data_IF_889757688357
#
_entry.id   IF_889757688357
#
_cell.length_a   1.000
_cell.length_b   1.000
_cell.length_c   1.000
_cell.angle_alpha   90.00
_cell.angle_beta   90.00
_cell.angle_gamma   90.00
#
_symmetry.space_group_name_H-M   'P 1'
#
loop_
_entity.id
_entity.type
_entity.pdbx_description
1 polymer ?
#
# COMPACT_ATOMS: atom_id res chain seq x y z
N UNK A 1 29.40 -15.82 26.83
CA UNK A 1 27.98 -15.72 25.60
C UNK A 1 28.98 -15.74 24.52
N UNK A 2 28.70 -16.68 23.35
CA UNK A 2 29.48 -16.67 21.97
C UNK A 2 28.64 -15.46 21.36
N UNK A 3 29.24 -14.60 20.87
CA UNK A 3 28.92 -13.69 19.51
C UNK A 3 28.71 -14.56 18.42
N UNK A 4 27.33 -14.83 17.96
CA UNK A 4 27.27 -15.12 17.22
C UNK A 4 27.49 -14.56 15.76
N UNK A 5 28.13 -14.80 14.77
CA UNK A 5 28.89 -14.01 13.92
C UNK A 5 27.88 -13.58 12.70
N UNK A 6 27.50 -12.59 12.39
CA UNK A 6 26.41 -12.30 11.37
C UNK A 6 26.43 -13.11 10.41
N UNK A 7 27.38 -13.94 9.59
CA UNK A 7 27.82 -14.42 8.74
C UNK A 7 27.02 -15.71 8.71
N UNK A 8 27.05 -16.23 10.13
CA UNK A 8 25.98 -17.31 9.89
C UNK A 8 24.61 -17.61 9.94
N UNK A 9 23.80 -16.11 9.69
CA UNK A 9 22.89 -15.29 9.63
C UNK A 9 22.51 -15.57 8.23
N UNK A 10 21.73 -16.32 7.74
CA UNK A 10 21.21 -16.00 6.60
C UNK A 10 19.33 -14.76 6.82
N UNK A 11 20.02 -13.80 6.05
CA UNK A 11 18.86 -12.20 5.65
C UNK A 11 18.11 -12.05 4.87
N UNK A 12 16.77 -11.79 4.77
CA UNK A 12 15.97 -11.60 3.54
C UNK A 12 16.19 -10.25 3.39
N UNK A 13 16.23 -9.53 2.25
CA UNK A 13 15.90 -8.63 1.52
C UNK A 13 14.32 -8.29 0.42
N UNK A 14 13.88 -7.88 1.07
CA UNK A 14 12.68 -7.27 0.24
C UNK A 14 11.97 -6.09 -0.14
N UNK A 15 11.62 -5.96 -1.52
CA UNK A 15 11.49 -4.70 -2.41
C UNK A 15 9.89 -4.86 -3.47
N UNK A 16 9.53 -4.03 -3.60
CA UNK A 16 9.09 -4.46 -4.97
C UNK A 16 9.83 -4.86 -5.96
N UNK A 17 9.04 -5.39 -6.96
CA UNK A 17 9.82 -5.94 -8.36
C UNK A 17 10.31 -4.70 -9.04
N UNK A 18 9.37 -3.49 -9.26
CA UNK A 18 9.31 -1.80 -9.67
C UNK A 18 9.52 -1.06 -9.00
N UNK A 19 10.41 -0.52 -8.81
CA UNK A 19 10.54 0.98 -8.79
C UNK A 19 10.11 2.02 -9.84
N UNK A 20 9.42 2.85 -10.08
CA UNK A 20 8.98 4.05 -10.80
C UNK A 20 9.53 5.49 -10.26
N UNK A 21 10.85 5.98 -10.32
CA UNK A 21 10.44 7.33 -9.65
C UNK A 21 10.80 8.72 -10.78
N UNK A 22 10.08 9.73 -10.28
CA UNK A 22 10.56 10.83 -11.17
C UNK A 22 9.08 11.19 -11.72
N UNK A 23 9.32 12.86 -11.98
CA UNK A 23 8.12 13.40 -12.24
C UNK A 23 7.23 13.32 -13.69
N UNK A 24 6.03 12.62 -13.42
CA UNK A 24 5.25 12.33 -14.30
C UNK A 24 5.39 11.07 -14.28
N UNK A 25 5.89 10.09 -13.41
CA UNK A 25 6.12 8.80 -13.46
C UNK A 25 4.89 7.74 -13.51
N UNK A 26 4.02 8.68 -13.05
CA UNK A 26 2.62 8.16 -12.73
C UNK A 26 2.09 7.93 -13.94
N UNK A 27 2.18 8.58 -15.00
CA UNK A 27 1.22 8.15 -16.27
C UNK A 27 1.84 6.15 -16.74
N UNK A 28 2.67 5.80 -16.35
CA UNK A 28 2.66 4.62 -16.23
C UNK A 28 1.99 3.45 -15.83
N UNK A 29 1.39 3.81 -14.81
CA UNK A 29 0.05 3.05 -14.02
C UNK A 29 -0.89 2.31 -14.91
N UNK A 30 -1.41 3.19 -15.95
CA UNK A 30 -2.61 2.38 -16.85
C UNK A 30 -1.48 0.90 -17.64
N UNK A 31 -0.26 1.49 -18.02
CA UNK A 31 0.77 0.12 -18.80
C UNK A 31 0.80 -0.65 -18.39
N UNK A 32 1.49 -0.47 -16.75
CA UNK A 32 1.62 -1.43 -15.66
C UNK A 32 0.98 -2.45 -15.23
N UNK A 33 -0.46 -1.41 -15.24
CA UNK A 33 -1.50 -2.48 -14.62
C UNK A 33 -1.73 -3.41 -15.19
N UNK A 34 -1.61 -2.70 -16.77
CA UNK A 34 -2.21 -4.07 -18.04
C UNK A 34 -1.20 -5.33 -18.12
N UNK A 35 0.15 -4.80 -18.07
CA UNK A 35 1.19 -5.85 -18.09
C UNK A 35 0.46 -6.85 -16.77
N UNK A 36 0.32 -6.63 -15.89
CA UNK A 36 0.17 -6.95 -14.65
C UNK A 36 -1.43 -8.00 -14.70
N UNK A 37 -1.92 -7.53 -16.15
CA UNK A 37 -3.66 -7.92 -16.29
C UNK A 37 -4.98 -7.95 -15.50
N UNK A 38 -4.33 -6.74 -15.32
CA UNK A 38 -5.93 -5.89 -14.70
C UNK A 38 -7.17 -5.58 -15.54
N UNK A 39 -8.22 -5.97 -15.30
CA UNK A 39 -9.42 -5.60 -16.24
C UNK A 39 -10.29 -4.52 -15.41
N UNK A 40 -10.51 -4.71 -13.80
CA UNK A 40 -10.73 -3.25 -13.39
C UNK A 40 -9.90 -3.39 -11.59
N UNK A 41 -9.51 -2.27 -11.96
CA UNK A 41 -9.09 -1.83 -10.50
C UNK A 41 -9.88 -1.10 -9.21
N UNK A 42 -9.69 -1.92 -7.82
CA UNK A 42 -9.91 -1.16 -6.96
C UNK A 42 -8.95 0.21 -6.80
N UNK A 43 -9.26 1.25 -6.46
CA UNK A 43 -8.23 2.45 -6.33
C UNK A 43 -8.46 2.52 -4.35
N UNK A 44 -7.61 2.29 -4.25
CA UNK A 44 -7.73 2.71 -2.38
C UNK A 44 -7.05 3.70 -1.98
N UNK A 45 -7.70 4.96 -1.22
CA UNK A 45 -7.37 6.03 -1.43
C UNK A 45 -7.59 7.15 0.50
N UNK A 46 -7.50 7.83 0.42
CA UNK A 46 -8.37 8.75 1.56
C UNK A 46 -9.09 9.86 0.68
N UNK A 47 -10.27 9.99 2.01
CA UNK A 47 -11.34 11.65 1.57
C UNK A 47 -10.61 12.63 1.54
N UNK A 48 -9.33 13.00 1.82
CA UNK A 48 -8.77 14.37 1.25
C UNK A 48 -8.43 14.83 -0.20
N UNK A 49 -7.44 13.53 -0.39
CA UNK A 49 -6.73 13.11 -2.17
C UNK A 49 -7.93 12.58 -2.80
N UNK A 50 -9.45 11.97 -2.90
CA UNK A 50 -10.86 11.84 -3.62
C UNK A 50 -11.20 13.36 -3.28
N UNK A 51 -11.32 14.11 -2.31
CA UNK A 51 -12.36 15.58 -2.83
C UNK A 51 -10.86 16.57 -3.06
N UNK A 52 -9.56 16.30 -3.24
CA UNK A 52 -8.70 16.56 -4.22
C UNK A 52 -8.98 16.93 -6.02
N UNK A 53 -9.52 15.26 -5.82
CA UNK A 53 -9.86 15.10 -7.75
C UNK A 53 -8.42 14.46 -7.97
N UNK A 54 -7.54 13.78 -7.09
CA UNK A 54 -5.86 12.92 -7.35
C UNK A 54 -6.40 11.99 -7.90
N UNK A 55 -7.90 10.82 -7.24
CA UNK A 55 -7.83 9.34 -8.22
C UNK A 55 -7.96 9.86 -9.82
N UNK A 56 -8.42 10.94 -10.50
CA UNK A 56 -8.94 10.97 -11.44
C UNK A 56 -7.68 11.10 -12.52
N UNK A 57 -6.54 11.33 -11.80
CA UNK A 57 -5.24 11.47 -12.60
C UNK A 57 -4.98 9.88 -13.12
N UNK A 58 -5.60 9.63 -11.97
CA UNK A 58 -5.08 7.92 -12.13
C UNK A 58 -5.99 6.48 -13.39
N UNK A 59 -7.39 7.15 -12.89
CA UNK A 59 -8.83 6.87 -13.72
C UNK A 59 -8.41 6.97 -15.28
N UNK A 60 -7.96 8.00 -15.52
CA UNK A 60 -7.07 8.48 -16.90
C UNK A 60 -6.36 7.91 -17.34
N UNK A 61 -5.49 7.61 -17.39
CA UNK A 61 -4.54 6.49 -17.40
C UNK A 61 -4.99 5.09 -17.48
N UNK A 62 -5.57 4.64 -16.61
CA UNK A 62 -6.30 3.48 -16.32
C UNK A 62 -7.22 2.94 -17.75
N UNK A 63 -8.18 3.98 -18.27
CA UNK A 63 -8.94 4.49 -18.97
C UNK A 63 -8.17 4.26 -20.47
N UNK A 64 -7.11 5.30 -20.98
CA UNK A 64 -6.13 4.89 -22.01
C UNK A 64 -5.92 3.75 -22.17
N UNK A 65 -5.27 2.45 -21.27
CA UNK A 65 -5.29 0.98 -21.76
C UNK A 65 -6.81 0.30 -21.91
N UNK A 66 -7.83 0.86 -21.15
CA UNK A 66 -9.15 -0.01 -20.86
C UNK A 66 -9.35 -0.58 -19.76
N UNK A 67 -8.79 -0.10 -18.88
CA UNK A 67 -9.08 -0.62 -17.66
C UNK A 67 -10.03 -0.03 -16.92
N UNK A 68 -11.06 -0.15 -16.55
CA UNK A 68 -12.24 -0.25 -15.21
C UNK A 68 -11.68 0.24 -14.18
N UNK A 69 -11.97 1.30 -13.34
CA UNK A 69 -11.83 1.50 -11.64
C UNK A 69 -12.94 2.04 -10.99
N UNK A 70 -12.98 1.35 -9.95
CA UNK A 70 -13.83 1.89 -8.50
C UNK A 70 -12.79 2.46 -7.63
N UNK A 71 -13.48 3.41 -6.82
CA UNK A 71 -12.80 4.63 -5.81
C UNK A 71 -13.20 3.95 -4.33
N UNK A 72 -12.08 3.71 -4.05
CA UNK A 72 -13.16 3.38 -2.42
C UNK A 72 -11.80 4.43 -1.68
N UNK A 73 -12.62 5.48 -1.01
CA UNK A 73 -12.24 6.52 -0.18
C UNK A 73 -12.19 6.16 1.44
N UNK A 74 -11.99 5.11 1.88
CA UNK A 74 -12.36 4.35 2.99
C UNK A 74 -11.15 4.43 3.95
N UNK A 75 -9.64 4.76 3.20
CA UNK A 75 -8.62 4.61 4.05
C UNK A 75 -8.82 5.86 5.31
N UNK A 76 -8.93 5.49 6.30
CA UNK A 76 -8.38 6.52 7.58
C UNK A 76 -7.17 6.48 8.05
N UNK A 77 -6.42 7.78 8.61
CA UNK A 77 -5.07 7.72 9.40
C UNK A 77 -4.95 6.48 10.68
N UNK A 78 -4.21 5.67 10.56
CA UNK A 78 -3.92 4.29 11.46
C UNK A 78 -5.28 3.61 10.85
N UNK A 79 -5.72 2.91 9.91
CA UNK A 79 -6.37 1.97 8.99
C UNK A 79 -6.97 1.44 9.92
N UNK A 80 -8.14 0.40 10.01
CA UNK A 80 -8.68 -0.42 10.92
C UNK A 80 -9.20 -1.46 10.27
N UNK A 81 -9.22 -3.09 11.05
CA UNK A 81 -9.90 -4.05 10.62
C UNK A 81 -10.79 -3.44 9.45
N UNK A 82 -12.17 -2.47 10.30
CA UNK A 82 -13.24 -2.33 9.14
C UNK A 82 -13.23 -1.57 8.43
N UNK A 83 -12.01 -0.87 8.20
CA UNK A 83 -11.65 -0.10 6.76
C UNK A 83 -11.19 -1.42 5.53
N UNK A 84 -10.73 -1.96 6.46
CA UNK A 84 -9.90 -3.03 5.24
C UNK A 84 -11.21 -4.18 5.04
N UNK A 85 -12.09 -4.63 5.64
CA UNK A 85 -13.50 -5.29 5.41
C UNK A 85 -14.63 -4.39 4.38
N UNK A 86 -14.55 -2.96 4.68
CA UNK A 86 -15.25 -2.02 3.95
C UNK A 86 -14.68 -2.52 2.37
N UNK A 87 -13.36 -1.97 2.42
CA UNK A 87 -12.55 -2.48 1.22
C UNK A 87 -12.84 -3.64 0.32
N UNK A 88 -12.87 -4.87 1.22
CA UNK A 88 -13.02 -5.78 0.59
C UNK A 88 -14.66 -6.24 -0.17
N UNK A 89 -15.36 -5.19 0.42
CA UNK A 89 -16.52 -5.17 0.08
C UNK A 89 -17.05 -4.75 -1.22
N UNK A 90 -16.35 -3.61 -1.57
CA UNK A 90 -16.34 -2.67 -2.34
C UNK A 90 -15.38 -3.02 -3.50
N UNK A 91 -14.63 -4.40 -3.27
CA UNK A 91 -13.63 -4.62 -4.14
C UNK A 91 -14.62 -6.33 -4.71
N UNK A 92 -15.40 -6.31 -4.56
CA UNK A 92 -15.98 -8.23 -4.68
C UNK A 92 -17.40 -7.19 -5.31
N UNK A 93 -18.43 -6.15 -4.37
CA UNK A 93 -19.36 -5.77 -5.43
C UNK A 93 -18.84 -5.04 -6.59
N UNK A 94 -18.37 -4.73 -6.83
CA UNK A 94 -17.69 -4.06 -8.23
C UNK A 94 -17.18 -4.62 -9.24
N UNK A 95 -16.89 -6.29 -8.65
CA UNK A 95 -16.10 -6.95 -9.66
C UNK A 95 -14.71 -6.64 -9.63
N UNK A 96 -14.01 -6.68 -8.99
CA UNK A 96 -12.58 -5.60 -9.49
C UNK A 96 -11.75 -7.04 -8.94
N UNK A 97 -10.70 -7.13 -10.03
CA UNK A 97 -9.23 -8.25 -10.08
C UNK A 97 -7.73 -7.53 -9.78
N UNK A 98 -7.78 -6.32 -9.43
CA UNK A 98 -6.41 -5.86 -8.95
C UNK A 98 -6.74 -4.97 -8.06
N UNK A 99 -5.46 -3.84 -7.62
CA UNK A 99 -5.73 -3.15 -5.96
C UNK A 99 -4.66 -2.02 -6.66
N UNK A 100 -5.03 -0.71 -6.78
CA UNK A 100 -3.93 0.88 -6.95
C UNK A 100 -4.11 1.10 -5.59
N UNK A 101 -3.33 1.38 -4.89
CA UNK A 101 -3.24 2.35 -3.30
C UNK A 101 -2.93 3.56 -4.12
N UNK A 102 -3.37 4.74 -3.61
CA UNK A 102 -2.92 5.85 -4.17
C UNK A 102 -2.95 6.59 -2.60
N UNK A 103 -1.82 7.28 -2.11
CA UNK A 103 -1.81 7.93 -1.12
C UNK A 103 -0.19 7.90 0.02
N UNK A 104 -0.80 8.16 1.01
CA UNK A 104 0.68 7.70 1.94
C UNK A 104 0.80 6.11 2.74
N UNK A 105 1.21 6.05 4.10
CA UNK A 105 1.34 4.80 4.51
C UNK A 105 -0.12 4.11 4.92
N UNK A 106 -1.19 5.35 5.62
CA UNK A 106 -2.55 4.36 5.88
C UNK A 106 -3.42 3.57 4.27
N UNK A 107 -3.04 4.56 3.58
CA UNK A 107 -3.71 3.85 2.26
C UNK A 107 -3.18 3.05 1.78
N UNK A 108 -1.53 2.52 1.83
CA UNK A 108 -1.22 1.84 1.70
C UNK A 108 -1.20 0.35 2.38
N UNK A 109 -0.90 0.63 3.24
CA UNK A 109 -1.68 -0.45 4.49
C UNK A 109 -2.74 -1.01 4.47
N UNK A 110 -4.19 -0.51 4.01
CA UNK A 110 -5.32 -0.39 4.03
C UNK A 110 -5.55 -1.32 3.10
N UNK A 111 -4.77 -0.99 1.73
CA UNK A 111 -4.44 -1.79 0.32
C UNK A 111 -4.12 -3.18 0.25
N UNK A 112 -3.19 -3.36 1.36
CA UNK A 112 -2.50 -4.56 1.72
C UNK A 112 -3.07 -5.45 2.12
N UNK A 113 -4.04 -4.93 3.51
CA UNK A 113 -4.79 -5.58 3.94
C UNK A 113 -5.98 -6.13 3.58
N UNK A 114 -6.78 -5.28 2.51
CA UNK A 114 -7.41 -5.72 1.55
C UNK A 114 -7.37 -6.92 0.38
N UNK A 115 -5.93 -6.55 0.02
CA UNK A 115 -5.04 -7.74 -1.16
C UNK A 115 -4.79 -8.67 -0.34
N UNK A 116 -4.51 -9.10 0.69
CA UNK A 116 -4.46 -9.92 1.77
C UNK A 116 -5.60 -11.14 2.01
N UNK A 117 -6.91 -9.94 2.77
CA UNK A 117 -7.99 -10.79 2.64
C UNK A 117 -8.54 -11.04 1.22
N UNK A 118 -8.79 -10.66 -0.01
CA UNK A 118 -9.47 -10.49 -1.35
C UNK A 118 -8.40 -11.92 -1.76
N UNK A 119 -7.45 -12.31 -1.55
CA UNK A 119 -7.05 -13.64 -1.99
C UNK A 119 -6.76 -14.77 -1.36
N UNK A 120 -6.19 -14.64 -0.06
CA UNK A 120 -6.92 -15.83 1.26
C UNK A 120 -8.01 -15.76 1.91
N UNK A 121 -8.53 -14.96 2.20
CA UNK A 121 -9.87 -14.88 2.83
C UNK A 121 -10.09 -14.59 4.03
N UNK A 122 -10.59 -14.53 5.10
CA UNK A 122 -10.77 -15.09 6.19
C UNK A 122 -10.77 -13.33 6.76
N UNK A 123 -10.73 -13.07 7.62
CA UNK A 123 -10.50 -11.37 8.78
C UNK A 123 -9.18 -11.44 8.37
N UNK A 124 -8.87 -10.15 8.44
CA UNK A 124 -7.14 -9.31 8.52
C UNK A 124 -6.76 -9.82 9.90
N UNK A 125 -7.37 -10.15 10.70
CA UNK A 125 -6.45 -10.01 12.10
C UNK A 125 -5.94 -11.48 12.54
N UNK A 126 -6.34 -12.56 11.40
CA UNK A 126 -6.20 -13.90 11.33
C UNK A 126 -4.23 -13.65 10.65
N UNK A 127 -4.04 -12.43 9.80
CA UNK A 127 -2.77 -12.21 9.47
C UNK A 127 -1.82 -11.25 10.33
N UNK A 128 -2.13 -11.32 11.30
CA UNK A 128 -1.11 -11.18 12.29
C UNK A 128 0.09 -11.39 12.72
N UNK A 129 1.03 -11.22 12.85
CA UNK A 129 2.80 -11.96 13.11
C UNK A 129 3.36 -11.86 11.78
N UNK A 130 4.23 -12.69 11.78
CA UNK A 130 5.07 -12.92 10.47
C UNK A 130 4.87 -13.96 9.39
N UNK A 131 4.88 -13.65 8.00
CA UNK A 131 4.17 -15.02 7.17
C UNK A 131 3.34 -15.52 7.54
N UNK A 132 2.24 -15.58 8.04
CA UNK A 132 1.10 -15.61 7.81
C UNK A 132 0.45 -16.43 6.72
N UNK A 133 0.36 -15.16 5.42
CA UNK A 133 -0.66 -15.68 4.64
C UNK A 133 0.19 -16.60 3.92
N UNK A 134 -0.97 -17.32 3.12
CA UNK A 134 -0.71 -18.84 2.19
C UNK A 134 -0.47 -18.41 1.25
N UNK A 135 -1.02 -17.26 0.65
CA UNK A 135 -0.75 -16.95 -1.07
C UNK A 135 -0.56 -15.85 -0.89
N UNK A 136 -0.05 -15.41 -2.10
CA UNK A 136 0.63 -14.00 -2.87
C UNK A 136 -0.79 -13.24 -2.65
N UNK A 137 -1.21 -12.29 -1.65
CA UNK A 137 -1.66 -10.99 -2.18
C UNK A 137 -2.21 -10.61 -3.56
N UNK A 138 -4.01 -10.03 -3.55
CA UNK A 138 -4.66 -9.74 -4.97
C UNK A 138 -3.44 -8.73 -5.12
N UNK A 139 -2.72 -8.54 -6.96
CA UNK A 139 -2.01 -7.66 -7.42
C UNK A 139 -2.45 -6.37 -6.72
N UNK A 140 -0.94 -5.76 -6.71
CA UNK A 140 -0.96 -3.84 -6.06
C UNK A 140 -0.10 -3.32 -6.43
N UNK A 141 -0.21 -2.08 -7.15
CA UNK A 141 0.57 -0.94 -7.83
C UNK A 141 0.17 0.03 -6.30
N UNK A 142 1.54 0.62 -5.58
CA UNK A 142 1.51 1.64 -5.09
C UNK A 142 1.86 2.95 -5.53
N UNK A 143 1.15 3.77 -5.56
CA UNK A 143 1.23 4.97 -5.78
C UNK A 143 1.63 6.21 -4.70
N UNK A 144 2.57 6.06 -4.18
CA UNK A 144 3.22 6.97 -3.10
C UNK A 144 2.18 8.81 -3.61
N UNK A 145 2.16 9.53 -2.31
CA UNK A 145 2.49 10.79 -1.82
C UNK A 145 2.58 11.36 -0.96
N UNK A 146 3.66 10.76 -0.06
CA UNK A 146 4.17 10.90 1.08
C UNK A 146 5.46 10.27 0.86
N UNK A 147 6.37 11.50 1.31
CA UNK A 147 8.00 11.29 1.40
C UNK A 147 7.85 10.85 3.24
N UNK A 148 8.59 9.62 3.04
CA UNK A 148 8.44 9.47 4.80
C UNK A 148 8.49 7.60 5.29
N UNK A 149 6.92 7.26 5.31
CA UNK A 149 6.86 5.91 5.57
C UNK A 149 7.53 4.76 4.91
N UNK A 150 7.50 4.95 3.26
CA UNK A 150 8.01 3.98 2.56
C UNK A 150 7.41 2.72 2.67
N UNK A 151 5.82 2.86 2.66
CA UNK A 151 5.08 1.56 2.70
C UNK A 151 4.82 1.31 1.57
N UNK A 152 4.84 2.24 0.63
CA UNK A 152 5.34 1.34 -0.80
C UNK A 152 6.03 0.13 -1.44
N UNK A 153 7.15 0.76 -0.19
CA UNK A 153 8.31 -0.67 -0.70
C UNK A 153 8.31 -1.68 0.82
N UNK A 154 7.61 -1.99 1.66
CA UNK A 154 7.87 -2.56 2.42
C UNK A 154 7.00 -4.13 2.35
N UNK A 155 7.59 -5.20 3.10
CA UNK A 155 6.50 -6.24 3.39
C UNK A 155 5.47 -5.69 4.94
N UNK A 156 5.59 -4.53 5.35
CA UNK A 156 4.48 -4.18 6.55
C UNK A 156 3.51 -3.61 6.18
N UNK A 157 2.66 -4.35 6.62
CA UNK A 157 0.79 -3.85 7.18
C UNK A 157 0.53 -3.52 8.31
N UNK A 158 0.20 -2.07 8.44
CA UNK A 158 -0.29 -1.96 10.48
C UNK A 158 -1.73 -1.32 10.00
N UNK A 159 -2.26 -2.30 10.47
CA UNK A 159 -3.81 -2.48 10.99
C UNK A 159 -4.49 -2.12 12.29
N UNK A 160 -5.17 -1.21 12.59
CA UNK A 160 -5.23 -1.23 13.76
C UNK A 160 -6.57 -2.00 14.22
N UNK A 161 -6.82 -3.28 15.47
CA UNK A 161 -7.77 -3.67 15.73
C UNK A 161 -8.83 -3.14 16.32
N UNK A 162 -9.98 -2.66 15.90
CA UNK A 162 -11.07 -1.96 16.54
C UNK A 162 -11.48 -2.72 17.97
N UNK A 163 -11.69 -3.86 18.31
CA UNK A 163 -12.12 -4.39 19.38
C UNK A 163 -10.87 -4.01 20.50
N UNK A 164 -9.65 -4.46 20.40
CA UNK A 164 -8.87 -4.38 21.61
C UNK A 164 -8.00 -2.91 21.26
N UNK A 165 -8.26 -1.81 20.40
CA UNK A 165 -7.91 -0.90 20.15
C UNK A 165 -6.09 -1.10 19.89
N UNK A 166 -5.24 -1.84 19.35
CA UNK A 166 -3.71 -2.53 19.55
C UNK A 166 -3.74 -2.21 17.44
N UNK A 167 -2.64 -1.96 17.39
CA UNK A 167 -1.76 -1.94 15.89
C UNK A 167 -1.43 -3.01 16.05
N UNK A 168 -1.97 -4.35 14.80
CA UNK A 168 -1.44 -5.27 14.61
C UNK A 168 -0.30 -4.79 13.48
N UNK A 169 0.71 -5.86 13.62
CA UNK A 169 1.80 -5.96 12.51
C UNK A 169 1.97 -7.04 11.88
N UNK A 170 1.13 -7.00 10.76
CA UNK A 170 1.35 -8.14 9.78
C UNK A 170 2.38 -7.72 8.95
N UNK A 171 3.41 -8.92 8.97
CA UNK A 171 4.62 -8.55 8.34
C UNK A 171 5.02 -10.30 7.63
N UNK A 172 4.36 -10.16 5.96
CA UNK A 172 4.79 -10.71 5.25
C UNK A 172 5.05 -10.52 3.75
N UNK A 173 6.15 -11.00 3.17
CA UNK A 173 6.35 -10.95 1.85
C UNK A 173 5.61 -10.61 0.79
N UNK A 174 4.77 -11.44 0.66
CA UNK A 174 3.45 -11.43 0.18
C UNK A 174 2.16 -10.34 -0.21
N UNK A 175 3.21 -9.52 1.20
CA UNK A 175 1.90 -8.13 0.86
C UNK A 175 3.26 -7.30 0.41
N UNK A 176 4.28 -7.39 -0.17
CA UNK A 176 5.34 -6.30 -0.86
C UNK A 176 3.95 -5.73 -2.34
N UNK A 177 4.07 -5.09 -2.18
CA UNK A 177 3.42 -3.94 -3.84
C UNK A 177 4.15 -4.99 -4.70
N UNK A 178 3.99 -5.29 -5.84
CA UNK A 178 4.87 -5.66 -7.21
C UNK A 178 5.57 -4.44 -8.29
N UNK A 179 4.85 -2.95 -7.63
CA UNK A 179 5.08 -2.05 -8.34
C UNK A 179 5.20 -0.63 -7.20
N UNK A 180 5.66 0.15 -7.18
CA UNK A 180 6.34 1.50 -6.59
C UNK A 180 5.80 2.41 -7.46
N UNK A 181 4.97 3.55 -7.18
CA UNK A 181 5.51 5.04 -7.78
C UNK A 181 5.65 6.09 -7.12
N UNK A 182 6.89 6.22 -7.31
CA UNK A 182 6.89 7.88 -6.76
C UNK A 182 7.09 9.24 -7.37
N UNK A 183 6.11 9.55 -7.76
CA UNK A 183 5.86 11.07 -8.71
C UNK A 183 5.60 12.40 -7.37
N UNK A 184 6.70 13.03 -7.59
CA UNK A 184 7.12 14.04 -6.74
C UNK A 184 5.97 15.11 -7.06
N UNK A 185 5.19 15.28 -8.74
CA UNK A 185 3.96 15.92 -8.43
C UNK A 185 3.06 15.94 -7.87
N UNK A 186 2.65 14.64 -7.33
CA UNK A 186 1.61 13.71 -6.87
C UNK A 186 1.78 14.43 -4.92
N UNK A 187 2.68 14.49 -4.69
CA UNK A 187 3.32 15.38 -3.41
C UNK A 187 2.91 16.52 -2.96
N UNK A 188 3.05 17.42 -4.21
CA UNK A 188 3.44 19.02 -4.32
C UNK A 188 2.23 19.50 -3.22
N UNK A 189 0.72 19.54 -3.72
CA UNK A 189 -0.51 19.45 -3.06
C UNK A 189 -0.89 19.41 -1.37
N UNK A 190 0.39 18.77 -0.92
CA UNK A 190 0.07 18.61 0.65
C UNK A 190 0.43 20.21 1.29
N UNK A 191 -0.21 19.81 2.78
CA UNK A 191 -0.29 20.90 3.61
C UNK A 191 1.41 20.81 3.86
N UNK A 192 2.27 22.03 4.48
CA UNK A 192 3.68 22.05 4.10
C UNK A 192 3.88 21.34 5.80
N UNK A 193 3.21 21.55 6.32
CA UNK A 193 3.00 20.45 7.90
C UNK A 193 3.43 19.45 7.53
N UNK A 194 2.10 18.54 7.10
CA UNK A 194 2.34 17.21 6.46
C UNK A 194 3.63 16.56 5.90
N UNK A 195 4.02 17.62 5.05
CA UNK A 195 5.28 17.36 4.29
C UNK A 195 6.44 17.59 5.19
N UNK A 196 6.64 18.41 5.89
CA UNK A 196 7.60 18.53 7.39
C UNK A 196 7.57 17.24 8.27
N UNK A 197 6.26 16.62 8.38
CA UNK A 197 6.33 15.73 9.93
C UNK A 197 7.00 14.26 9.19
N UNK A 198 6.08 14.47 7.72
CA UNK A 198 6.39 12.90 6.97
C UNK A 198 8.31 13.34 6.62
N UNK A 199 8.66 14.24 6.25
CA UNK A 199 9.95 14.16 5.65
C UNK A 199 10.80 13.90 6.81
N UNK A 200 10.37 14.25 8.39
CA UNK A 200 11.18 13.76 9.77
C UNK A 200 11.11 12.18 9.62
N UNK A 201 10.27 11.79 9.64
CA UNK A 201 9.59 10.10 9.63
C UNK A 201 11.03 9.27 9.38
N UNK A 202 11.54 9.36 8.02
CA UNK A 202 12.58 8.62 7.50
C UNK A 202 13.88 8.29 8.44
N UNK A 203 13.99 9.77 9.49
CA UNK A 203 14.75 9.92 10.06
C UNK A 203 15.07 8.71 11.37
N UNK A 204 13.78 8.56 11.80
CA UNK A 204 13.38 7.83 13.21
C UNK A 204 13.19 6.25 12.56
N UNK A 205 12.78 6.06 11.52
CA UNK A 205 12.50 4.76 10.68
C UNK A 205 14.37 3.59 10.30
N UNK A 206 15.23 5.24 10.31
CA UNK A 206 16.75 4.49 9.86
C UNK A 206 17.14 4.49 11.74
N UNK A 207 16.66 4.68 12.10
CA UNK A 207 17.36 5.18 14.17
C UNK A 207 16.73 3.41 14.24
N UNK A 208 15.67 2.70 14.23
CA UNK A 208 14.55 1.67 14.24
C UNK A 208 15.48 0.44 14.68
N UNK A 209 16.11 0.46 13.53
CA UNK A 209 16.35 -0.56 13.03
C UNK A 209 18.06 -0.97 13.19
N UNK A 210 18.51 -0.11 14.26
CA UNK A 210 19.97 -0.10 14.97
C UNK A 210 19.68 -1.23 16.34
N UNK A 211 18.81 -1.88 16.88
CA UNK A 211 18.91 -1.97 18.37
C UNK A 211 18.62 -3.82 17.83
#
# INVERSE_FOLDING_TARGET
MAYKQISDQTSGFFIPCVSLFGPGCVKEVGSKAKDLGAKKALIVTDQGLNKAGVPDIIIKHLNEQGIDSHVFAGAEPNPTDKNVHDGVTAYQDNGCDFIISLGGGSSHDCAKGIGLVTAGGGHIRDYEGIDKSKVPMTPLIAINTTAGTASEMTRFCIITNTDTHVKMAIVDWRCTPLIAIDDPRLMTAKPASLTAATGMEIGRASCRERV
#
